data_IF_453010814320
#
_entry.id   IF_453010814320
#
_cell.length_a   1.000
_cell.length_b   1.000
_cell.length_c   1.000
_cell.angle_alpha   90.00
_cell.angle_beta   90.00
_cell.angle_gamma   90.00
#
_symmetry.space_group_name_H-M   'P 1'
#
loop_
_entity.id
_entity.type
_entity.pdbx_description
1 polymer ?
#
# COMPACT_ATOMS: atom_id res chain seq x y z
N UNK A 1 18.52 7.52 -8.72
CA UNK A 1 17.42 7.52 -9.47
C UNK A 1 16.24 7.46 -8.43
N UNK A 2 16.17 6.74 -7.28
CA UNK A 2 14.83 6.96 -6.73
C UNK A 2 14.52 8.24 -5.76
N UNK A 3 15.48 8.31 -5.71
CA UNK A 3 15.43 10.18 -4.97
C UNK A 3 14.54 11.50 -6.38
N UNK A 4 15.67 11.48 -6.95
CA UNK A 4 14.92 12.06 -8.20
C UNK A 4 13.44 12.01 -8.92
N UNK A 5 13.04 10.52 -8.86
CA UNK A 5 11.52 10.55 -9.02
C UNK A 5 10.92 10.83 -8.01
N UNK A 6 11.19 10.56 -6.82
CA UNK A 6 9.98 11.30 -5.44
C UNK A 6 10.34 12.60 -5.27
N UNK A 7 11.29 13.15 -5.80
CA UNK A 7 11.14 15.04 -6.08
C UNK A 7 10.84 15.12 -7.20
N UNK A 8 10.15 14.42 -8.23
CA UNK A 8 9.26 14.86 -9.14
C UNK A 8 7.56 14.32 -8.86
N UNK A 9 7.84 13.50 -7.68
CA UNK A 9 6.04 13.46 -7.47
C UNK A 9 5.62 13.97 -6.16
N UNK A 10 6.31 13.98 -5.35
CA UNK A 10 6.01 15.11 -4.35
C UNK A 10 5.34 16.13 -4.70
N UNK A 11 5.44 17.74 -5.70
CA UNK A 11 4.66 18.34 -6.19
C UNK A 11 3.56 18.22 -6.30
N UNK A 12 3.18 17.09 -6.86
CA UNK A 12 1.48 16.63 -7.06
C UNK A 12 0.92 15.89 -6.02
N UNK A 13 1.63 16.08 -4.70
CA UNK A 13 0.85 15.20 -3.79
C UNK A 13 0.83 16.63 -2.60
N UNK A 14 -0.69 16.32 -1.99
CA UNK A 14 -1.30 16.74 -1.48
C UNK A 14 -1.46 16.32 -0.33
N UNK A 15 -0.30 16.91 0.81
CA UNK A 15 -0.49 16.03 2.18
C UNK A 15 -1.32 16.99 3.26
N UNK A 16 -2.54 16.08 3.70
CA UNK A 16 -3.85 16.62 4.16
C UNK A 16 -3.31 16.78 5.49
N UNK A 17 -2.41 15.89 6.42
CA UNK A 17 -2.01 16.04 7.63
C UNK A 17 -1.07 15.97 7.99
N UNK A 18 -0.05 17.09 7.08
CA UNK A 18 0.75 18.02 7.56
C UNK A 18 2.12 17.39 8.11
N UNK A 19 2.09 16.12 7.93
CA UNK A 19 3.21 14.93 8.57
C UNK A 19 3.45 14.04 7.76
N UNK A 20 3.79 14.21 6.51
CA UNK A 20 4.12 13.09 5.35
C UNK A 20 5.59 13.47 5.30
N UNK A 21 6.61 14.33 5.50
CA UNK A 21 8.08 14.45 5.22
C UNK A 21 8.57 13.64 6.54
N UNK A 22 7.99 13.79 7.78
CA UNK A 22 8.50 13.69 8.77
C UNK A 22 8.12 12.07 9.09
N UNK A 23 6.97 11.61 8.41
CA UNK A 23 6.85 10.19 8.81
C UNK A 23 7.56 9.40 7.45
N UNK A 24 7.77 10.21 6.53
CA UNK A 24 8.85 9.53 5.02
C UNK A 24 9.96 9.32 5.15
N UNK A 25 10.43 9.98 6.34
CA UNK A 25 12.25 10.27 7.03
C UNK A 25 12.20 9.28 8.25
N UNK A 26 11.03 8.51 8.46
CA UNK A 26 11.21 7.68 9.82
C UNK A 26 10.23 6.69 9.63
N UNK A 27 9.92 6.21 10.51
CA UNK A 27 9.19 4.63 10.39
C UNK A 27 8.00 4.37 9.52
N UNK A 28 7.76 5.70 8.83
CA UNK A 28 6.12 5.26 8.02
C UNK A 28 6.98 5.38 6.95
N UNK A 29 7.99 5.26 6.40
CA UNK A 29 8.56 5.29 4.75
C UNK A 29 7.70 4.33 4.02
N UNK A 30 7.56 2.92 4.33
CA UNK A 30 6.95 2.22 3.23
C UNK A 30 5.45 2.49 3.02
N UNK A 31 4.85 3.43 3.96
CA UNK A 31 3.39 3.44 4.27
C UNK A 31 3.42 5.21 3.32
N UNK A 32 4.27 5.82 3.43
CA UNK A 32 4.14 6.94 2.74
C UNK A 32 4.53 6.76 1.10
N UNK A 33 5.78 6.03 1.07
CA UNK A 33 6.11 5.70 -0.21
C UNK A 33 4.60 4.92 -1.10
N UNK A 34 4.02 3.92 -0.63
CA UNK A 34 2.97 3.54 -1.06
C UNK A 34 1.70 4.33 -1.03
N UNK A 35 1.44 5.73 -0.29
CA UNK A 35 0.74 6.32 -0.84
C UNK A 35 1.18 7.39 -1.69
N UNK A 36 2.20 7.22 -2.18
CA UNK A 36 2.66 8.64 -3.09
C UNK A 36 2.58 7.96 -4.04
N UNK A 37 2.90 6.45 -4.22
CA UNK A 37 3.34 5.52 -5.68
C UNK A 37 1.12 5.43 -5.98
N UNK A 38 0.16 5.64 -5.06
CA UNK A 38 -1.03 5.41 -5.32
C UNK A 38 -1.54 6.75 -5.87
N UNK A 39 -1.33 7.82 -5.13
CA UNK A 39 -1.88 8.90 -5.64
C UNK A 39 -1.28 9.18 -7.27
N UNK A 40 0.19 9.16 -7.25
CA UNK A 40 0.51 9.40 -8.81
C UNK A 40 0.12 8.12 -9.71
N UNK A 41 -0.06 6.96 -9.25
CA UNK A 41 -1.25 6.02 -10.40
C UNK A 41 -2.59 6.68 -10.77
N UNK A 42 -3.39 6.96 -9.39
CA UNK A 42 -4.71 7.65 -9.39
C UNK A 42 -4.90 8.85 -10.30
N UNK A 43 -3.72 9.63 -10.30
CA UNK A 43 -4.01 10.78 -11.44
C UNK A 43 -3.42 10.54 -12.64
N UNK A 44 -2.65 9.41 -12.78
CA UNK A 44 -2.09 8.86 -14.41
C UNK A 44 -3.26 8.49 -14.83
N UNK A 45 -4.47 7.83 -14.31
CA UNK A 45 -5.48 7.21 -15.15
C UNK A 45 -6.53 8.30 -14.74
N UNK A 46 -6.38 9.60 -14.65
CA UNK A 46 -7.06 10.62 -14.75
C UNK A 46 -8.65 10.52 -13.91
N UNK A 47 -8.32 10.36 -12.46
CA UNK A 47 -9.13 9.99 -11.44
C UNK A 47 -9.31 11.57 -10.83
N UNK A 48 -10.13 12.17 -10.20
CA UNK A 48 -10.92 13.36 -10.09
C UNK A 48 -10.72 12.90 -8.06
N UNK A 49 -9.22 13.17 -7.68
CA UNK A 49 -9.28 13.09 -5.78
C UNK A 49 -9.33 14.15 -5.19
N UNK A 50 -10.93 13.93 -4.01
CA UNK A 50 -11.04 14.61 -3.67
C UNK A 50 -10.15 14.14 -1.91
N UNK A 51 -9.79 15.74 -1.97
CA UNK A 51 -8.96 15.73 -1.15
C UNK A 51 -9.61 16.52 0.44
N UNK A 52 -11.10 16.59 0.74
CA UNK A 52 -11.28 17.18 1.68
C UNK A 52 -11.28 16.24 2.97
N UNK A 53 -11.38 15.21 3.09
CA UNK A 53 -11.48 14.41 3.81
C UNK A 53 -10.03 13.53 4.58
N UNK A 54 -9.89 13.08 5.40
CA UNK A 54 -8.64 12.59 6.50
C UNK A 54 -8.86 11.60 5.75
N UNK A 55 -9.72 10.49 5.71
CA UNK A 55 -10.14 8.95 5.84
C UNK A 55 -11.04 8.57 5.02
N UNK A 56 -11.02 7.78 4.40
CA UNK A 56 -10.16 7.03 4.37
C UNK A 56 -8.31 7.72 3.43
N UNK A 57 -7.58 7.51 2.85
CA UNK A 57 -6.76 7.96 2.31
C UNK A 57 -6.64 8.80 0.81
N UNK A 58 -7.78 7.87 -0.11
CA UNK A 58 -8.45 8.52 -1.34
C UNK A 58 -9.91 8.34 -1.43
N UNK A 59 -10.63 9.51 -1.66
CA UNK A 59 -11.99 9.56 -2.21
C UNK A 59 -11.87 9.79 -3.78
N UNK A 60 -11.61 9.16 -4.92
CA UNK A 60 -11.86 9.09 -6.32
C UNK A 60 -13.17 8.79 -6.87
N UNK A 61 -13.52 9.89 -7.78
CA UNK A 61 -14.29 9.52 -8.74
C UNK A 61 -14.53 9.34 -9.88
N UNK A 62 -14.67 9.27 -10.97
CA UNK A 62 -14.44 9.18 -12.35
C UNK A 62 -16.42 8.85 -13.21
N UNK A 63 -16.89 9.77 -14.46
CA UNK A 63 -17.58 9.48 -14.45
C UNK A 63 -19.10 8.99 -13.65
N UNK A 64 -19.12 10.08 -12.20
CA UNK A 64 -20.20 9.95 -11.82
C UNK A 64 -20.23 8.82 -10.71
N UNK A 65 -19.15 7.85 -10.93
CA UNK A 65 -18.90 6.91 -9.72
C UNK A 65 -17.76 7.28 -8.89
N UNK A 66 -18.22 7.19 -7.36
CA UNK A 66 -17.02 7.32 -6.13
C UNK A 66 -16.58 6.17 -5.59
N UNK A 67 -15.56 6.20 -5.45
CA UNK A 67 -14.53 5.19 -4.76
C UNK A 67 -13.99 5.40 -3.66
N UNK A 68 -13.67 4.26 -2.66
CA UNK A 68 -12.73 5.19 -1.48
C UNK A 68 -12.17 3.71 -1.49
N UNK A 69 -10.28 4.54 -1.24
CA UNK A 69 -9.35 3.82 -1.38
C UNK A 69 -8.45 4.03 -0.26
N UNK A 70 -8.35 3.03 0.78
CA UNK A 70 -7.64 2.69 2.12
C UNK A 70 -6.00 2.15 1.35
N UNK A 71 -5.23 3.01 1.81
CA UNK A 71 -3.66 2.36 1.87
C UNK A 71 -3.16 1.33 2.29
N UNK A 72 -3.10 0.39 2.30
CA UNK A 72 -2.33 -0.42 3.69
C UNK A 72 -1.07 -1.07 3.06
N UNK A 73 0.13 -1.48 3.91
CA UNK A 73 1.40 -1.85 3.62
C UNK A 73 0.93 -3.89 5.02
N UNK A 74 1.72 -4.46 4.41
CA UNK A 74 2.06 -5.30 5.37
C UNK A 74 3.61 -5.16 4.73
N UNK A 75 3.97 -4.91 6.33
CA UNK A 75 5.62 -3.90 6.75
C UNK A 75 6.08 -5.23 7.49
N UNK A 76 7.62 -4.71 7.53
CA UNK A 76 8.58 -5.85 8.44
C UNK A 76 8.45 -5.67 9.73
N UNK A 77 8.82 -6.89 10.32
CA UNK A 77 9.18 -7.10 12.10
C UNK A 77 10.09 -6.20 12.15
N UNK A 78 10.11 -5.04 12.76
CA UNK A 78 10.90 -4.21 13.57
C UNK A 78 12.37 -4.90 13.77
N UNK A 79 12.09 -6.26 14.24
CA UNK A 79 13.17 -7.00 14.35
C UNK A 79 14.42 -7.44 13.00
N UNK A 80 14.08 -7.21 12.03
CA UNK A 80 14.50 -7.18 10.83
C UNK A 80 14.80 -5.59 10.02
N UNK A 81 16.24 -4.93 10.40
CA UNK A 81 16.79 -3.80 9.98
C UNK A 81 17.10 -4.17 8.47
N UNK A 82 16.52 -3.56 7.20
CA UNK A 82 17.22 -3.27 6.20
C UNK A 82 18.61 -3.66 5.75
N UNK A 83 18.83 -5.27 5.75
CA UNK A 83 20.41 -5.61 5.24
C UNK A 83 20.23 -4.85 3.71
N UNK A 84 20.64 -4.19 3.23
CA UNK A 84 20.45 -3.73 1.97
C UNK A 84 21.85 -4.20 1.25
N UNK A 85 22.79 -4.99 1.44
CA UNK A 85 23.81 -5.55 1.07
C UNK A 85 24.50 -6.66 1.48
N UNK A 86 23.93 -7.46 2.07
CA UNK A 86 24.70 -8.50 2.86
C UNK A 86 23.97 -10.02 2.06
N UNK A 87 23.18 -10.29 1.38
CA UNK A 87 22.79 -11.38 1.20
C UNK A 87 22.33 -11.70 -0.36
N UNK A 88 23.35 -12.42 -1.10
CA UNK A 88 22.40 -12.10 -2.24
C UNK A 88 21.17 -12.79 -2.54
N UNK A 89 20.47 -12.29 -3.23
CA UNK A 89 18.77 -12.61 -3.17
C UNK A 89 18.39 -14.40 -3.43
N UNK A 90 18.04 -15.32 -2.57
CA UNK A 90 17.80 -16.33 -2.76
C UNK A 90 16.84 -16.24 -3.26
N UNK A 91 16.79 -16.48 -4.13
CA UNK A 91 15.45 -17.28 -4.86
C UNK A 91 14.88 -18.66 -4.46
N UNK A 92 13.55 -17.97 -3.58
CA UNK A 92 12.59 -19.21 -3.37
C UNK A 92 12.17 -20.39 -4.94
N UNK A 93 12.16 -21.31 -4.03
CA UNK A 93 11.85 -22.62 -4.71
C UNK A 93 9.95 -22.37 -5.08
N UNK A 94 9.31 -23.13 -6.04
CA UNK A 94 7.33 -23.12 -6.11
C UNK A 94 7.45 -23.67 -4.71
N UNK A 95 8.01 -24.52 -4.04
CA UNK A 95 7.59 -25.46 -2.51
C UNK A 95 7.63 -24.68 -1.91
N UNK A 96 8.64 -23.75 -1.26
CA UNK A 96 8.63 -22.52 -0.62
C UNK A 96 7.92 -21.52 -0.82
N UNK A 97 7.40 -20.78 -2.04
CA UNK A 97 6.46 -20.41 -2.10
C UNK A 97 5.10 -20.73 -1.90
N UNK A 98 4.94 -22.02 -2.00
CA UNK A 98 3.47 -22.64 -1.96
C UNK A 98 3.43 -22.33 -0.38
N UNK A 99 4.28 -22.81 0.64
CA UNK A 99 4.49 -22.53 1.90
C UNK A 99 4.11 -21.40 2.57
N UNK A 100 5.24 -20.62 2.12
CA UNK A 100 4.74 -19.20 2.50
C UNK A 100 3.31 -18.60 2.51
N UNK A 101 2.78 -18.64 1.03
CA UNK A 101 1.22 -18.37 0.74
C UNK A 101 0.39 -19.14 1.83
N UNK A 102 0.58 -20.49 1.90
CA UNK A 102 -0.50 -21.32 3.08
C UNK A 102 -0.66 -20.85 4.20
N UNK A 103 0.50 -20.72 4.63
CA UNK A 103 0.67 -20.52 6.18
C UNK A 103 1.45 -18.99 6.99
N UNK A 104 2.46 -18.19 5.97
CA UNK A 104 3.00 -17.13 6.56
C UNK A 104 1.92 -16.30 6.02
N UNK A 105 1.40 -15.95 4.77
CA UNK A 105 0.65 -14.58 4.17
C UNK A 105 -0.57 -14.62 4.87
N UNK A 106 -1.51 -15.44 5.37
CA UNK A 106 -2.85 -15.24 5.76
C UNK A 106 -2.64 -14.39 7.32
N UNK A 107 -1.80 -14.67 8.26
CA UNK A 107 -1.16 -13.98 9.36
C UNK A 107 -0.73 -13.07 8.81
N UNK A 108 0.31 -12.86 7.76
CA UNK A 108 0.70 -11.32 7.67
C UNK A 108 -0.27 -10.29 7.42
N UNK A 109 -1.09 -10.90 6.31
CA UNK A 109 -2.39 -9.76 5.63
C UNK A 109 -3.13 -9.88 6.63
N UNK A 110 -3.38 -10.92 7.82
CA UNK A 110 -4.35 -10.60 8.42
C UNK A 110 -4.57 -9.17 9.88
N UNK A 111 -3.32 -9.25 9.78
CA UNK A 111 -3.59 -8.17 10.70
C UNK A 111 -3.33 -6.49 10.53
N UNK A 112 -2.92 -6.01 9.65
CA UNK A 112 -2.92 -4.81 8.91
C UNK A 112 -4.67 -4.80 8.55
N UNK A 113 -4.66 -5.65 7.86
CA UNK A 113 -6.67 -5.79 7.36
C UNK A 113 -7.16 -5.39 8.36
N UNK A 114 -7.44 -6.03 9.10
CA UNK A 114 -8.38 -6.40 10.80
C UNK A 114 -8.53 -5.35 11.56
N UNK A 115 -6.98 -4.27 11.27
CA UNK A 115 -7.06 -3.21 11.57
C UNK A 115 -7.37 -1.93 11.21
N UNK A 116 -7.41 -2.09 9.72
CA UNK A 116 -8.33 -1.18 9.15
C UNK A 116 -9.60 -1.45 8.83
N UNK A 117 -10.06 -2.87 8.62
CA UNK A 117 -12.00 -2.98 8.84
C UNK A 117 -11.91 -2.52 10.04
N UNK A 118 -11.48 -2.59 11.28
CA UNK A 118 -12.21 -2.09 12.55
C UNK A 118 -12.35 -0.33 12.75
N UNK A 119 -11.69 0.26 11.47
CA UNK A 119 -12.16 1.47 11.62
C UNK A 119 -13.28 2.10 10.44
N UNK A 120 -14.18 1.03 10.12
CA UNK A 120 -15.64 1.03 9.97
C UNK A 120 -15.43 1.91 8.42
N UNK A 121 -14.87 2.41 8.01
CA UNK A 121 -14.72 3.61 6.87
C UNK A 121 -16.28 3.44 6.14
N UNK A 122 -16.78 2.60 5.77
CA UNK A 122 -18.11 2.61 5.41
C UNK A 122 -19.14 3.00 5.97
N UNK A 123 -18.76 3.04 7.13
CA UNK A 123 -20.12 3.91 8.13
C UNK A 123 -19.55 5.63 7.99
N UNK A 124 -18.92 6.36 7.31
CA UNK A 124 -18.76 7.51 7.12
C UNK A 124 -19.00 8.22 6.25
N UNK A 125 -20.05 9.79 6.69
CA UNK A 125 -21.00 9.72 5.13
C UNK A 125 -20.96 9.92 3.52
N UNK A 126 -19.36 10.36 3.46
CA UNK A 126 -18.58 10.90 2.56
C UNK A 126 -18.57 9.40 1.57
N UNK A 127 -18.42 8.21 2.79
CA UNK A 127 -18.13 6.80 1.72
C UNK A 127 -19.37 5.68 2.18
N UNK A 128 -20.37 6.13 2.73
CA UNK A 128 -21.71 5.40 2.57
C UNK A 128 -21.85 5.23 1.43
N UNK A 129 -22.42 3.92 1.08
CA UNK A 129 -23.10 3.92 -0.26
C UNK A 129 -22.09 3.56 -1.05
N UNK A 130 -20.84 3.86 -1.32
CA UNK A 130 -19.74 3.68 -2.57
C UNK A 130 -18.72 2.35 -1.89
N UNK A 131 -18.27 1.77 -2.90
CA UNK A 131 -17.10 0.80 -2.94
C UNK A 131 -15.80 1.20 -2.07
N UNK A 132 -15.94 0.60 -1.03
CA UNK A 132 -14.24 0.49 -0.40
C UNK A 132 -13.60 -0.34 -0.73
N UNK A 133 -12.44 0.07 -1.26
CA UNK A 133 -11.18 -0.56 -1.36
C UNK A 133 -10.04 -0.86 -0.84
N UNK A 134 -9.56 -1.99 0.08
CA UNK A 134 -8.04 -1.54 0.60
C UNK A 134 -7.05 -1.94 -0.66
N UNK A 135 -6.27 -1.14 -0.41
CA UNK A 135 -4.88 -0.75 -1.30
C UNK A 135 -3.72 -1.74 -0.97
N UNK A 136 -3.17 -2.69 -1.34
CA UNK A 136 -2.66 -3.46 -0.18
C UNK A 136 -0.60 -3.22 -1.12
N UNK A 137 0.10 -3.52 -0.42
CA UNK A 137 1.63 -3.29 -0.52
C UNK A 137 1.88 -4.17 0.24
N UNK A 138 3.18 -5.09 -0.32
CA UNK A 138 3.64 -6.19 0.53
C UNK A 138 5.09 -5.45 0.63
N UNK A 139 5.57 -5.15 1.69
CA UNK A 139 6.61 -5.04 2.09
C UNK A 139 7.52 -5.88 3.44
N UNK A 140 6.71 -6.65 3.43
CA UNK A 140 7.10 -7.74 4.69
C UNK A 140 8.51 -8.33 4.96
N UNK A 141 8.61 -9.00 3.24
CA UNK A 141 10.35 -9.83 2.97
C UNK A 141 10.96 -8.83 1.73
N UNK A 142 11.77 -8.77 1.24
CA UNK A 142 12.86 -8.45 0.97
C UNK A 142 12.47 -8.72 -1.46
N UNK A 143 11.71 -10.21 -0.95
CA UNK A 143 11.05 -10.70 -2.31
C UNK A 143 9.60 -10.51 -3.06
N UNK A 144 8.83 -10.02 -1.73
CA UNK A 144 7.74 -10.31 -0.91
C UNK A 144 6.66 -9.66 -2.51
N UNK A 145 7.25 -8.47 -3.26
CA UNK A 145 6.21 -8.30 -3.91
C UNK A 145 6.16 -8.81 -5.29
N UNK A 146 7.70 -9.76 -5.13
CA UNK A 146 7.71 -10.58 -6.79
C UNK A 146 7.48 -11.92 -6.75
N UNK A 147 7.09 -12.46 -5.68
CA UNK A 147 6.22 -14.03 -5.11
C UNK A 147 5.11 -13.89 -5.11
N UNK A 148 4.61 -12.83 -4.22
CA UNK A 148 2.99 -12.34 -4.26
C UNK A 148 2.00 -11.98 -5.77
N UNK A 149 3.14 -11.15 -6.82
CA UNK A 149 2.62 -11.05 -7.59
C UNK A 149 2.48 -12.22 -8.90
N UNK A 150 3.38 -13.14 -9.09
CA UNK A 150 3.03 -14.23 -9.98
C UNK A 150 1.99 -15.37 -9.23
N UNK A 151 1.30 -15.07 -8.51
CA UNK A 151 0.43 -15.82 -7.92
C UNK A 151 -0.81 -15.59 -9.01
N UNK A 152 -0.99 -14.81 -9.49
CA UNK A 152 -2.39 -14.23 -10.05
C UNK A 152 -2.32 -14.79 -11.64
N UNK A 153 -1.02 -15.13 -12.25
CA UNK A 153 -0.22 -16.01 -13.28
C UNK A 153 -0.67 -17.60 -13.26
N UNK A 154 -0.97 -18.09 -12.66
CA UNK A 154 -0.83 -19.38 -12.32
C UNK A 154 -2.36 -20.24 -11.88
N UNK A 155 -2.95 -19.34 -12.19
CA UNK A 155 -4.47 -19.68 -11.41
C UNK A 155 -5.46 -19.90 -12.41
N UNK A 156 -5.45 -19.81 -14.00
CA UNK A 156 -6.36 -19.84 -15.08
C UNK A 156 -6.38 -20.82 -16.01
#
# INVERSE_FOLDING_TARGET
PAKAIINQLMPHYTDIDGNFVEQFQSSGFDARLWELYLNTYLNEEQLFLDREYHAPDFLVQKYGIKVAIEAVIVGRKESNPISFFQDEPKFLTPSEIKEKLKDEMPIKFGSPLFSKLRKEYWKLDHVKGNALIFAIADFHDDQSMQWSSNQYQTSW
#
